data_IF_444112886141
#
_entry.id   IF_444112886141
#
_cell.length_a   1.000
_cell.length_b   1.000
_cell.length_c   1.000
_cell.angle_alpha   90.00
_cell.angle_beta   90.00
_cell.angle_gamma   90.00
#
_symmetry.space_group_name_H-M   'P 1'
#
loop_
_entity.id
_entity.type
_entity.pdbx_description
1 polymer ?
#
# COMPACT_ATOMS: atom_id res chain seq x y z
N UNK A 1 -18.56 -3.09 0.71
CA UNK A 1 -16.87 -2.68 0.85
C UNK A 1 -16.98 -2.55 2.12
N UNK A 2 -16.63 -2.89 3.35
CA UNK A 2 -16.38 -2.77 4.71
C UNK A 2 -16.53 -1.22 5.25
N UNK A 3 -17.14 -0.18 5.37
CA UNK A 3 -17.12 0.68 5.70
C UNK A 3 -16.64 0.75 7.85
N UNK A 4 -15.65 0.77 7.81
CA UNK A 4 -14.21 0.90 8.71
C UNK A 4 -15.80 2.06 10.12
N UNK A 5 -16.20 0.93 10.89
CA UNK A 5 -16.94 1.31 11.98
C UNK A 5 -16.55 2.44 12.62
N UNK A 6 -16.73 3.50 13.19
CA UNK A 6 -16.31 4.70 14.02
C UNK A 6 -16.00 4.28 14.65
N UNK A 7 -16.23 3.85 15.52
CA UNK A 7 -16.14 2.97 16.89
C UNK A 7 -14.41 2.23 16.92
N UNK A 8 -13.66 1.49 15.99
CA UNK A 8 -12.60 0.92 16.28
C UNK A 8 -11.62 2.16 16.01
N UNK A 9 -12.07 3.27 15.33
CA UNK A 9 -10.85 4.28 15.16
C UNK A 9 -10.84 4.83 16.31
N UNK A 10 -11.94 4.46 17.40
CA UNK A 10 -11.92 5.55 18.72
C UNK A 10 -11.04 4.61 19.68
N UNK A 11 -11.15 3.63 19.52
CA UNK A 11 -10.71 2.18 19.93
C UNK A 11 -9.36 2.40 19.73
N UNK A 12 -8.56 2.57 19.19
CA UNK A 12 -7.01 2.88 18.61
C UNK A 12 -6.50 4.01 19.01
N UNK A 13 -7.35 5.56 19.09
CA UNK A 13 -6.66 6.26 19.63
C UNK A 13 -6.61 5.99 21.01
N UNK A 14 -7.49 5.80 22.00
CA UNK A 14 -7.75 5.61 23.27
C UNK A 14 -6.50 4.38 23.72
N UNK A 15 -5.97 3.52 22.81
CA UNK A 15 -4.99 2.75 22.90
C UNK A 15 -3.96 3.22 22.94
N UNK A 16 -3.55 4.57 22.09
CA UNK A 16 -2.47 5.07 21.40
C UNK A 16 -2.03 6.54 23.22
N UNK A 17 -2.67 6.68 23.31
CA UNK A 17 -3.11 7.80 24.64
C UNK A 17 -2.57 7.09 25.71
N UNK A 18 -2.80 5.62 25.87
CA UNK A 18 -2.17 5.29 27.11
C UNK A 18 -0.20 4.50 27.08
N UNK A 19 0.08 4.83 25.66
CA UNK A 19 1.53 4.09 25.51
C UNK A 19 2.33 5.27 26.00
N UNK A 20 3.52 4.88 26.75
CA UNK A 20 4.30 6.01 27.43
C UNK A 20 5.15 6.31 26.97
N UNK A 21 5.48 7.81 26.29
CA UNK A 21 6.20 8.80 25.27
C UNK A 21 6.93 7.88 25.20
N UNK A 22 7.73 7.23 25.85
CA UNK A 22 9.49 6.68 25.11
C UNK A 22 9.15 5.37 24.25
N UNK A 23 7.86 4.98 23.99
CA UNK A 23 7.52 4.29 23.02
C UNK A 23 6.84 4.63 21.79
N UNK A 24 6.40 5.73 22.12
CA UNK A 24 5.71 6.90 20.45
C UNK A 24 6.55 6.39 19.61
N UNK A 25 8.01 6.48 19.49
CA UNK A 25 8.82 6.55 18.08
C UNK A 25 8.81 5.15 17.67
N UNK A 26 8.70 3.84 18.64
CA UNK A 26 8.90 2.80 18.24
C UNK A 26 7.04 2.35 17.54
N UNK A 27 6.66 2.30 18.20
CA UNK A 27 5.11 2.63 17.69
C UNK A 27 4.70 3.11 15.92
N UNK A 28 5.59 4.42 16.13
CA UNK A 28 5.13 5.52 14.79
C UNK A 28 6.10 4.89 13.81
N UNK A 29 6.96 4.33 14.13
CA UNK A 29 7.83 3.17 12.64
C UNK A 29 6.78 2.06 12.01
N UNK A 30 6.45 1.25 13.65
CA UNK A 30 5.28 0.05 13.18
C UNK A 30 3.90 0.48 12.54
N UNK A 31 3.77 1.57 12.85
CA UNK A 31 2.34 2.03 12.08
C UNK A 31 2.72 2.79 10.19
N UNK A 32 4.31 3.28 10.53
CA UNK A 32 4.50 3.47 9.05
C UNK A 32 4.58 2.26 8.20
N UNK A 33 5.29 1.46 8.54
CA UNK A 33 5.84 -0.23 7.88
C UNK A 33 4.06 -0.76 7.90
N UNK A 34 3.46 -0.61 8.45
CA UNK A 34 1.81 -1.31 8.26
C UNK A 34 0.95 -0.25 7.47
N UNK A 35 1.21 1.02 7.28
CA UNK A 35 0.69 1.53 6.10
C UNK A 35 1.73 1.16 5.00
N UNK A 36 2.51 1.35 4.85
CA UNK A 36 3.17 1.27 3.31
C UNK A 36 2.97 -0.62 3.17
N UNK A 37 2.63 -1.05 3.90
CA UNK A 37 2.45 -2.82 3.47
C UNK A 37 0.40 -3.09 3.51
N UNK A 38 -0.23 -1.86 3.69
CA UNK A 38 -1.66 -2.25 3.06
C UNK A 38 -2.02 -1.55 2.14
N UNK A 39 -1.49 -0.15 2.31
CA UNK A 39 -1.06 0.90 0.65
C UNK A 39 -0.84 -0.04 -0.47
N UNK A 40 -1.28 -0.10 -1.40
CA UNK A 40 -0.81 -0.57 -2.48
C UNK A 40 0.57 0.20 -2.83
N UNK A 41 1.41 -0.81 -3.62
CA UNK A 41 2.78 -0.15 -3.82
C UNK A 41 2.92 1.06 -4.34
N UNK A 42 3.19 2.14 -3.68
CA UNK A 42 2.95 3.84 -4.09
C UNK A 42 2.96 4.07 -5.80
N UNK A 43 2.32 4.45 -6.57
CA UNK A 43 2.15 4.87 -7.72
C UNK A 43 3.39 4.71 -8.11
N UNK A 44 3.65 5.59 -7.37
CA UNK A 44 5.83 5.72 -7.63
C UNK A 44 6.58 5.11 -7.90
N UNK A 45 6.46 3.94 -7.03
CA UNK A 45 7.36 2.66 -6.74
C UNK A 45 6.61 1.75 -7.90
N UNK A 46 6.15 1.61 -8.95
CA UNK A 46 5.20 0.57 -10.03
C UNK A 46 5.30 1.09 -10.89
N UNK A 47 5.91 2.75 -10.88
CA UNK A 47 6.24 3.64 -12.04
C UNK A 47 7.37 3.55 -12.27
N UNK A 48 8.47 3.47 -11.30
CA UNK A 48 9.32 3.08 -11.46
C UNK A 48 10.38 2.31 -11.61
N UNK A 49 9.41 0.85 -11.38
CA UNK A 49 9.76 -0.35 -11.78
C UNK A 49 9.11 -0.21 -13.61
N UNK A 50 7.95 0.11 -13.77
CA UNK A 50 7.39 0.08 -15.31
C UNK A 50 8.57 1.17 -15.95
N UNK A 51 9.14 1.88 -15.22
CA UNK A 51 10.39 2.83 -16.52
C UNK A 51 11.73 2.02 -16.46
N UNK A 52 11.64 1.44 -15.86
CA UNK A 52 13.11 0.43 -15.63
C UNK A 52 12.74 -0.81 -16.70
N UNK A 53 11.66 -1.02 -16.61
CA UNK A 53 11.46 -2.57 -17.68
C UNK A 53 11.25 -1.65 -19.07
N UNK A 54 10.62 -0.46 -19.13
CA UNK A 54 10.48 0.12 -20.57
C UNK A 54 12.37 0.47 -21.12
N UNK A 55 12.78 0.83 -20.11
CA UNK A 55 13.72 1.16 -20.52
C UNK A 55 14.88 0.15 -21.42
N UNK A 56 14.17 -1.20 -20.60
CA UNK A 56 14.86 -2.38 -20.93
C UNK A 56 15.04 -3.05 -21.99
N UNK A 57 13.16 -2.37 -22.60
CA UNK A 57 12.75 -2.90 -23.45
C UNK A 57 12.00 -4.36 -23.42
N UNK A 58 11.61 -4.71 -21.68
CA UNK A 58 10.78 -5.57 -21.19
C UNK A 58 9.45 -4.86 -21.67
N UNK A 59 9.05 -4.84 -22.17
CA UNK A 59 7.42 -4.27 -22.85
C UNK A 59 6.53 -5.02 -23.71
N UNK A 60 5.30 -5.70 -23.60
CA UNK A 60 4.30 -5.93 -24.39
C UNK A 60 3.61 -5.14 -25.05
N UNK A 61 3.65 -5.14 -26.71
CA UNK A 61 2.29 -4.71 -27.62
C UNK A 61 1.07 -4.14 -27.13
N UNK A 62 0.67 -2.99 -27.35
CA UNK A 62 -0.61 -2.85 -26.96
C UNK A 62 -1.82 -3.70 -27.26
N UNK A 63 -1.43 -4.67 -28.80
CA UNK A 63 -2.51 -5.56 -29.31
C UNK A 63 -2.69 -6.89 -28.45
N UNK A 64 -1.68 -6.88 -27.63
CA UNK A 64 -1.64 -8.17 -26.91
C UNK A 64 -2.43 -8.28 -25.17
N UNK A 65 -2.85 -6.63 -25.11
CA UNK A 65 -3.21 -6.45 -24.03
C UNK A 65 -4.27 -6.98 -22.95
N UNK A 66 -4.92 -7.51 -23.99
CA UNK A 66 -6.18 -8.25 -23.88
C UNK A 66 -6.47 -9.60 -24.04
N UNK A 67 -5.54 -10.30 -24.44
CA UNK A 67 -5.33 -11.55 -24.98
C UNK A 67 -5.35 -12.77 -23.80
N UNK A 68 -5.07 -12.03 -22.54
CA UNK A 68 -5.13 -13.41 -21.23
C UNK A 68 -6.92 -13.04 -20.52
N UNK A 69 -7.38 -11.73 -20.74
CA UNK A 69 -8.78 -11.59 -20.45
C UNK A 69 -10.08 -12.22 -21.38
N UNK A 70 -9.60 -12.49 -22.63
CA UNK A 70 -10.87 -13.00 -23.37
C UNK A 70 -11.00 -14.45 -23.31
N UNK A 71 -10.36 -15.30 -22.23
CA UNK A 71 -10.54 -16.59 -21.71
C UNK A 71 -12.01 -16.44 -20.98
N UNK A 72 -12.97 -16.66 -21.62
CA UNK A 72 -14.37 -16.32 -21.27
C UNK A 72 -14.67 -18.23 -20.50
#
# INVERSE_FOLDING_TARGET
>A
MDTARPEYRSEVLRELEQIPPEFLPAFLKLVRVFRESVTLPAAQDSFRQGWKEALRGETRPVSELWEDLDAG
#
